data_IF_901027332578
#
_entry.id   IF_901027332578
#
_cell.length_a   1.000
_cell.length_b   1.000
_cell.length_c   1.000
_cell.angle_alpha   90.00
_cell.angle_beta   90.00
_cell.angle_gamma   90.00
#
_symmetry.space_group_name_H-M   'P 1'
#
loop_
_entity.id
_entity.type
_entity.pdbx_description
1 polymer ?
#
# COMPACT_ATOMS: atom_id res chain seq x y z
N UNK A 1 3.15 -7.18 -18.32
CA UNK A 1 2.87 -5.54 -18.66
C UNK A 1 1.97 -5.36 -19.41
N UNK A 2 0.89 -5.89 -20.15
CA UNK A 2 0.15 -5.88 -20.62
C UNK A 2 -1.33 -5.68 -19.84
N UNK A 3 -1.33 -5.75 -18.33
CA UNK A 3 -2.45 -6.06 -17.81
C UNK A 3 -3.02 -4.78 -17.79
N UNK A 4 -4.32 -4.10 -17.93
CA UNK A 4 -4.66 -2.94 -17.35
C UNK A 4 -5.25 -2.57 -15.83
N UNK A 5 -5.38 -0.99 -15.70
CA UNK A 5 -4.96 -0.91 -14.12
C UNK A 5 -6.31 0.69 -14.25
N UNK A 6 -7.07 0.69 -12.25
CA UNK A 6 -7.21 1.59 -12.00
C UNK A 6 -6.77 2.27 -10.73
N UNK A 7 -6.78 3.54 -10.24
CA UNK A 7 -6.22 4.23 -9.68
C UNK A 7 -7.37 5.08 -8.72
N UNK A 8 -7.40 4.60 -7.22
CA UNK A 8 -7.93 5.32 -6.31
C UNK A 8 -7.18 6.52 -5.66
N UNK A 9 -6.84 7.92 -5.16
CA UNK A 9 -6.28 8.37 -4.45
C UNK A 9 -6.84 8.66 -2.85
N UNK A 10 -6.27 6.97 -2.61
CA UNK A 10 -6.71 6.78 -1.05
C UNK A 10 -5.87 7.60 0.44
N UNK A 11 -4.38 8.75 -0.83
CA UNK A 11 -3.54 9.32 0.65
C UNK A 11 -3.78 10.66 -0.25
N UNK A 12 -4.88 11.39 0.06
CA UNK A 12 -5.09 12.46 -0.45
C UNK A 12 -4.04 13.96 0.36
N UNK A 13 -3.75 13.72 1.25
CA UNK A 13 -2.12 14.64 1.78
C UNK A 13 -1.33 13.13 1.73
N UNK A 14 -0.07 13.31 2.77
CA UNK A 14 1.14 12.93 2.62
C UNK A 14 0.46 11.52 3.69
N UNK A 15 -0.59 11.50 4.50
CA UNK A 15 -1.30 10.61 5.80
C UNK A 15 -2.70 10.05 4.62
N UNK A 16 -2.57 8.78 5.09
CA UNK A 16 -3.92 8.13 4.16
C UNK A 16 -4.85 7.70 5.29
N UNK A 17 -5.61 9.08 5.44
CA UNK A 17 -7.16 8.95 6.27
C UNK A 17 -7.89 7.82 5.78
N UNK A 18 -8.62 6.71 7.24
CA UNK A 18 -8.99 5.38 7.26
C UNK A 18 -10.76 5.60 6.30
N UNK A 19 -10.94 7.17 5.96
CA UNK A 19 -12.30 7.43 5.69
C UNK A 19 -11.77 7.41 3.94
N UNK A 20 -10.59 7.97 3.37
CA UNK A 20 -10.44 8.06 2.27
C UNK A 20 -9.67 6.81 1.87
N UNK A 21 -9.27 5.83 2.28
CA UNK A 21 -8.80 4.41 2.20
C UNK A 21 -10.38 3.69 2.08
N UNK A 22 -11.50 3.82 3.22
CA UNK A 22 -12.29 3.29 2.74
C UNK A 22 -13.01 3.50 1.80
N UNK A 23 -13.01 4.93 1.62
CA UNK A 23 -14.03 5.20 0.26
C UNK A 23 -13.66 4.52 -0.83
N UNK A 24 -12.07 4.42 -0.85
CA UNK A 24 -11.01 4.11 -2.68
C UNK A 24 -11.54 2.29 -2.56
N UNK A 25 -11.55 1.45 -1.27
CA UNK A 25 -12.20 0.56 -1.30
C UNK A 25 -13.73 -0.03 -1.65
N UNK A 26 -14.17 0.53 -1.27
CA UNK A 26 -15.77 0.46 -1.72
C UNK A 26 -15.95 1.16 -2.92
N UNK A 27 -15.35 1.99 -3.87
CA UNK A 27 -14.67 2.19 -5.17
C UNK A 27 -13.94 1.16 -5.86
N UNK A 28 -13.11 0.28 -5.84
CA UNK A 28 -12.90 -0.78 -6.42
C UNK A 28 -13.50 -1.91 -6.23
N UNK A 29 -14.74 -1.93 -5.28
CA UNK A 29 -15.90 -2.93 -5.79
C UNK A 29 -16.83 -3.10 -6.74
N UNK A 30 -16.91 -1.58 -7.04
CA UNK A 30 -17.57 -1.17 -8.28
C UNK A 30 -17.53 0.43 -8.80
N UNK A 31 -16.23 0.52 -9.72
CA UNK A 31 -16.18 1.97 -10.03
C UNK A 31 -17.10 2.71 -10.22
N UNK A 32 -17.38 4.15 -10.07
CA UNK A 32 -18.02 4.80 -10.77
C UNK A 32 -17.15 5.87 -11.14
N UNK A 33 -17.71 7.26 -12.22
CA UNK A 33 -17.55 8.01 -13.24
C UNK A 33 -16.72 9.16 -11.97
N UNK A 34 -16.13 10.26 -12.33
CA UNK A 34 -15.61 11.04 -11.46
C UNK A 34 -16.49 12.11 -10.73
N UNK A 35 -17.82 11.93 -11.23
CA UNK A 35 -19.08 12.73 -10.74
C UNK A 35 -19.81 11.61 -9.47
N UNK A 36 -19.06 10.51 -9.47
CA UNK A 36 -19.50 9.28 -8.10
C UNK A 36 -21.20 8.54 -8.79
N UNK A 37 -21.04 8.73 -10.27
CA UNK A 37 -22.49 8.39 -10.70
C UNK A 37 -21.68 6.77 -11.80
N UNK A 38 -22.88 6.65 -12.78
CA UNK A 38 -22.41 5.23 -12.82
C UNK A 38 -21.76 4.43 -13.26
N UNK A 39 -22.22 3.24 -11.79
CA UNK A 39 -21.08 2.35 -11.93
C UNK A 39 -21.06 1.51 -12.82
N UNK A 40 -20.10 1.17 -12.59
CA UNK A 40 -19.07 0.07 -13.95
C UNK A 40 -18.42 -1.08 -12.94
N UNK A 41 -19.56 -1.67 -12.33
CA UNK A 41 -18.93 -3.04 -11.72
C UNK A 41 -17.83 -3.96 -12.58
N UNK A 42 -18.07 -3.96 -13.69
CA UNK A 42 -16.93 -4.97 -14.60
C UNK A 42 -15.39 -3.95 -14.74
N UNK A 43 -15.33 -3.27 -13.89
CA UNK A 43 -14.41 -2.39 -13.93
C UNK A 43 -13.51 -2.68 -13.05
N UNK A 44 -14.02 -3.34 -11.80
CA UNK A 44 -13.25 -4.05 -10.59
C UNK A 44 -12.20 -4.93 -11.09
N UNK A 45 -11.36 -4.81 -10.04
CA UNK A 45 -9.92 -5.18 -10.18
C UNK A 45 -9.70 -6.98 -10.10
N UNK A 46 -8.91 -7.16 -9.93
CA UNK A 46 -8.76 -8.74 -10.20
C UNK A 46 -8.10 -9.04 -8.62
N UNK A 47 -6.70 -7.86 -8.86
CA UNK A 47 -5.60 -7.39 -7.92
C UNK A 47 -5.70 -5.82 -7.27
N UNK A 48 -5.81 -5.74 -5.69
CA UNK A 48 -5.70 -4.27 -5.54
C UNK A 48 -4.47 -4.18 -4.28
N UNK A 49 -3.16 -3.29 -4.94
CA UNK A 49 -1.99 -3.48 -4.27
C UNK A 49 -2.48 -1.98 -3.33
N UNK A 50 -1.80 -2.36 -2.07
CA UNK A 50 -2.43 -1.54 -1.10
C UNK A 50 -0.54 -1.39 -0.37
N UNK A 51 0.17 -0.29 -0.99
CA UNK A 51 1.53 0.01 -0.71
C UNK A 51 1.67 1.13 0.71
N UNK A 52 0.39 1.15 1.57
CA UNK A 52 0.24 1.96 2.62
C UNK A 52 -0.14 0.96 3.93
N UNK A 53 0.28 1.76 5.45
CA UNK A 53 -0.49 0.70 6.70
C UNK A 53 0.40 1.52 7.79
N UNK A 54 -0.40 0.97 9.14
CA UNK A 54 -0.60 1.43 10.27
C UNK A 54 1.12 0.64 11.16
N UNK A 55 1.44 1.19 11.90
CA UNK A 55 1.89 0.59 13.23
C UNK A 55 0.86 0.27 14.22
N UNK A 56 0.31 -1.03 14.63
CA UNK A 56 -0.59 -1.26 15.46
C UNK A 56 -0.74 -2.58 15.17
N UNK A 57 -2.25 -2.62 15.90
CA UNK A 57 -3.04 -3.65 15.51
C UNK A 57 -4.83 -3.82 15.41
N UNK A 58 -5.26 -2.99 14.30
CA UNK A 58 -6.29 -2.70 13.71
C UNK A 58 -7.29 -3.01 13.07
N UNK A 59 -8.90 -3.43 13.68
CA UNK A 59 -9.57 -4.37 12.81
C UNK A 59 -10.73 -2.89 11.46
N UNK A 60 -10.11 -2.33 12.06
CA UNK A 60 -11.03 -0.76 11.42
C UNK A 60 -10.75 -1.25 9.50
N UNK A 61 -10.20 -1.84 8.78
CA UNK A 61 -10.36 -2.15 7.59
C UNK A 61 -10.49 -3.58 7.13
N UNK A 62 -10.76 -4.12 8.05
CA UNK A 62 -11.16 -5.72 8.10
C UNK A 62 -12.70 -6.28 7.05
N UNK A 63 -13.51 -5.10 7.39
CA UNK A 63 -14.46 -5.55 6.56
C UNK A 63 -14.43 -5.06 4.57
N UNK A 64 -13.50 -3.95 4.51
CA UNK A 64 -13.34 -3.57 3.21
C UNK A 64 -12.56 -5.01 2.73
N UNK A 65 -11.65 -5.33 3.02
CA UNK A 65 -10.79 -6.62 3.02
C UNK A 65 -11.76 -7.96 2.68
N UNK A 66 -13.03 -8.22 3.63
CA UNK A 66 -13.82 -9.21 3.44
C UNK A 66 -14.69 -9.42 2.03
N UNK A 67 -14.82 -7.64 2.02
CA UNK A 67 -15.73 -7.71 0.59
C UNK A 67 -14.69 -7.55 -0.32
N UNK A 68 -13.88 -7.19 -0.68
CA UNK A 68 -12.97 -7.32 -1.60
C UNK A 68 -12.85 -8.79 -1.87
N UNK A 69 -12.39 -9.46 -0.81
CA UNK A 69 -12.22 -10.97 -1.05
C UNK A 69 -13.73 -12.04 -1.52
N UNK A 70 -14.64 -11.59 -1.21
CA UNK A 70 -16.23 -11.97 -1.46
C UNK A 70 -16.16 -12.06 -2.86
N UNK A 71 -15.86 -10.21 -3.28
CA UNK A 71 -16.07 -10.11 -4.44
C UNK A 71 -14.73 -10.98 -5.40
N UNK A 72 -13.94 -11.89 -4.80
CA UNK A 72 -12.62 -12.24 -5.96
C UNK A 72 -11.42 -11.55 -5.89
N UNK A 73 -11.70 -10.23 -5.66
CA UNK A 73 -10.69 -9.85 -5.64
C UNK A 73 -9.44 -9.88 -4.49
N UNK A 74 -8.61 -10.08 -5.15
CA UNK A 74 -6.73 -10.58 -4.38
C UNK A 74 -5.96 -9.19 -3.62
N UNK A 75 -6.41 -8.90 -2.40
CA UNK A 75 -5.72 -7.76 -1.67
C UNK A 75 -3.72 -8.13 -1.62
N UNK A 76 -3.22 -7.17 -1.57
CA UNK A 76 -1.66 -7.32 -1.35
C UNK A 76 -1.21 -6.30 -1.05
N UNK A 77 -0.88 -6.57 0.47
CA UNK A 77 -0.24 -5.33 1.61
C UNK A 77 1.39 -4.98 1.68
N UNK A 78 1.80 -4.26 1.23
CA UNK A 78 3.39 -3.94 2.02
C UNK A 78 3.19 -4.64 3.40
N UNK A 79 4.31 -5.03 3.84
CA UNK A 79 3.95 -5.14 5.47
C UNK A 79 4.63 -4.57 6.42
N UNK A 80 5.23 -3.57 6.07
CA UNK A 80 5.80 -2.52 6.33
C UNK A 80 7.29 -2.02 6.33
N UNK A 81 7.87 -0.78 7.00
CA UNK A 81 8.84 -0.72 7.16
C UNK A 81 9.27 -0.44 8.54
N UNK A 82 9.28 -0.78 9.41
CA UNK A 82 9.10 -0.59 11.00
C UNK A 82 10.18 -1.89 11.56
N UNK A 83 10.75 -2.46 11.00
CA UNK A 83 12.21 -3.26 10.91
C UNK A 83 13.31 -2.60 11.68
N UNK A 84 14.36 -2.94 12.53
CA UNK A 84 14.33 -4.22 12.38
C UNK A 84 13.94 -4.87 13.73
N UNK A 85 13.27 -4.65 14.65
CA UNK A 85 12.58 -5.58 15.47
C UNK A 85 11.50 -6.25 14.70
N UNK A 86 11.94 -7.30 15.86
CA UNK A 86 10.30 -8.27 15.55
C UNK A 86 9.31 -7.75 15.88
N UNK A 87 8.07 -8.78 15.38
CA UNK A 87 6.38 -8.04 15.55
C UNK A 87 6.14 -6.74 15.13
N UNK A 88 7.02 -6.45 14.19
CA UNK A 88 6.77 -5.12 13.45
C UNK A 88 6.30 -4.71 12.30
N UNK A 89 5.37 -5.70 12.28
CA UNK A 89 4.23 -5.73 11.14
C UNK A 89 3.10 -5.50 11.15
N UNK A 90 2.97 -4.71 10.52
CA UNK A 90 2.00 -3.15 9.82
C UNK A 90 0.58 -3.82 9.68
N UNK A 91 -0.65 -3.26 9.76
CA UNK A 91 -2.45 -3.24 9.76
C UNK A 91 -2.05 -2.59 8.42
N UNK A 92 -2.56 -2.94 7.44
CA UNK A 92 -3.79 -4.18 6.94
C UNK A 92 -2.60 -5.36 6.81
N UNK A 93 -1.45 -5.55 6.47
CA UNK A 93 -0.91 -6.28 6.32
C UNK A 93 -0.96 -7.52 7.58
N UNK A 94 -0.85 -7.24 8.72
CA UNK A 94 -1.02 -8.76 9.52
C UNK A 94 -2.74 -9.15 9.32
N UNK A 95 -3.51 -9.14 9.02
CA UNK A 95 -5.03 -9.82 8.59
C UNK A 95 -4.47 -10.78 7.63
N UNK A 96 -5.76 -11.87 7.71
CA UNK A 96 -5.34 -13.53 7.83
C UNK A 96 -5.61 -13.77 6.33
N UNK A 97 -6.30 -12.94 5.31
CA UNK A 97 -7.28 -13.00 4.00
C UNK A 97 -6.30 -12.09 3.42
N UNK A 98 -5.43 -11.70 3.64
CA UNK A 98 -4.44 -10.62 2.81
C UNK A 98 -2.90 -11.74 2.21
N UNK A 99 -2.74 -11.12 1.44
CA UNK A 99 -0.93 -11.13 0.92
C UNK A 99 0.41 -10.03 1.14
N UNK A 100 0.86 -10.44 2.49
CA UNK A 100 1.90 -10.08 3.26
C UNK A 100 3.12 -9.47 2.06
N UNK A 101 3.83 -8.63 2.28
CA UNK A 101 4.62 -8.81 1.35
C UNK A 101 6.19 -7.79 2.02
N UNK A 102 6.99 -8.47 2.30
CA UNK A 102 8.68 -8.09 2.79
C UNK A 102 8.99 -7.99 1.89
N UNK A 103 10.21 -7.20 1.99
CA UNK A 103 11.39 -6.16 1.26
C UNK A 103 12.52 -7.34 1.14
N UNK A 104 13.36 -7.77 0.16
CA UNK A 104 14.35 -8.28 0.05
C UNK A 104 15.19 -7.29 -0.62
N UNK A 105 16.83 -7.11 -0.95
CA UNK A 105 17.75 -6.41 -1.31
C UNK A 105 18.06 -7.68 -2.83
N UNK A 106 18.59 -7.11 -3.87
CA UNK A 106 19.31 -7.29 -5.11
C UNK A 106 20.32 -8.72 -4.36
N UNK A 107 20.99 -8.74 -3.38
CA UNK A 107 21.56 -9.74 -2.35
C UNK A 107 21.14 -10.52 -1.92
N UNK A 108 19.51 -10.90 -2.18
CA UNK A 108 18.39 -11.46 -1.33
C UNK A 108 18.91 -11.75 0.10
N UNK A 109 18.93 -10.85 0.39
CA UNK A 109 19.19 -10.72 2.36
C UNK A 109 17.54 -9.70 2.56
N UNK A 110 17.02 -10.19 3.60
CA UNK A 110 16.29 -8.82 4.31
C UNK A 110 16.34 -8.16 4.24
N UNK A 111 15.69 -6.85 3.92
CA UNK A 111 16.01 -4.98 3.45
C UNK A 111 15.82 -4.92 5.42
N UNK A 112 16.81 -4.39 5.98
CA UNK A 112 16.72 -3.81 7.17
C UNK A 112 15.41 -3.60 8.17
N UNK A 113 14.75 -2.61 7.31
CA UNK A 113 13.56 -2.15 7.70
C UNK A 113 12.13 -2.64 7.46
N UNK A 114 12.67 -3.59 6.24
CA UNK A 114 11.42 -4.42 5.96
C UNK A 114 10.72 -5.32 7.30
N UNK A 115 9.60 -4.72 7.98
CA UNK A 115 8.88 -5.38 9.02
C UNK A 115 8.41 -6.87 8.95
N UNK A 116 9.02 -7.47 10.47
CA UNK A 116 8.61 -8.70 10.68
C UNK A 116 7.74 -9.29 11.55
N UNK A 117 7.36 -10.09 11.16
CA UNK A 117 6.41 -10.96 12.06
C UNK A 117 7.40 -10.93 13.86
N UNK A 118 6.93 -12.09 14.34
CA UNK A 118 5.26 -12.89 14.37
C UNK A 118 4.09 -11.51 14.54
N UNK A 119 2.77 -11.42 13.57
CA UNK A 119 1.66 -10.85 14.21
C UNK A 119 1.33 -10.68 15.71
N UNK A 120 0.53 -9.76 16.52
CA UNK A 120 0.29 -9.87 17.95
C UNK A 120 -0.29 -11.05 18.14
N UNK A 121 -1.46 -11.81 17.19
CA UNK A 121 -1.70 -12.91 17.42
C UNK A 121 -0.94 -13.89 17.19
N UNK A 122 0.43 -14.23 17.27
CA UNK A 122 1.23 -14.93 17.01
C UNK A 122 1.97 -15.66 15.65
N UNK A 123 1.07 -15.17 14.44
CA UNK A 123 0.59 -15.75 13.01
C UNK A 123 2.32 -15.01 12.10
N UNK A 124 2.90 -15.97 11.73
CA UNK A 124 3.49 -15.91 10.47
C UNK A 124 3.44 -14.98 9.64
N UNK A 125 4.27 -13.64 9.66
CA UNK A 125 4.03 -12.51 8.43
C UNK A 125 5.66 -11.90 8.03
N UNK A 126 5.98 -11.21 6.93
CA UNK A 126 5.15 -10.99 5.85
C UNK A 126 4.69 -12.55 5.05
N UNK A 127 3.95 -12.92 4.34
CA UNK A 127 3.19 -14.46 3.90
C UNK A 127 4.64 -14.48 2.96
N UNK A 128 4.74 -13.70 1.92
CA UNK A 128 6.49 -13.39 0.93
C UNK A 128 7.29 -12.35 1.20
N UNK A 129 8.02 -12.59 0.36
CA UNK A 129 9.32 -11.51 0.44
C UNK A 129 9.39 -11.67 -1.69
N UNK A 130 9.60 -9.78 -1.89
CA UNK A 130 9.89 -9.69 -3.40
C UNK A 130 11.25 -8.74 -3.03
N UNK A 131 11.54 -8.54 -4.11
CA UNK A 131 12.56 -7.35 -4.42
C UNK A 131 11.72 -6.32 -3.98
N UNK A 132 12.45 -5.20 -3.38
CA UNK A 132 11.80 -4.06 -2.75
C UNK A 132 12.93 -3.11 -2.40
N UNK A 133 14.17 -3.35 -3.37
CA UNK A 133 15.15 -2.68 -2.32
C UNK A 133 15.71 -1.72 -3.99
N UNK A 134 15.94 -0.57 -4.11
CA UNK A 134 16.46 -0.05 -5.06
C UNK A 134 16.07 -0.25 -6.27
N UNK A 135 14.58 -0.19 -6.22
CA UNK A 135 13.43 -0.28 -7.26
C UNK A 135 13.60 1.15 -8.51
N UNK A 136 14.29 0.96 -9.37
CA UNK A 136 13.62 1.75 -10.22
C UNK A 136 12.50 1.61 -11.27
N UNK A 137 11.38 2.86 -10.72
CA UNK A 137 10.14 3.01 -11.19
C UNK A 137 9.74 4.15 -11.95
N UNK A 138 8.66 4.42 -12.22
CA UNK A 138 7.83 5.79 -12.52
C UNK A 138 7.82 6.61 -11.61
N UNK A 139 7.83 8.26 -12.01
CA UNK A 139 8.01 9.00 -11.26
C UNK A 139 6.74 10.34 -11.56
N UNK A 140 6.26 10.93 -10.63
CA UNK A 140 5.24 11.65 -10.47
C UNK A 140 6.10 13.03 -10.84
N UNK A 141 6.93 13.22 -11.75
CA UNK A 141 7.76 14.36 -11.78
C UNK A 141 7.52 14.77 -13.39
N UNK A 142 7.34 13.61 -14.10
CA UNK A 142 7.20 13.77 -15.79
C UNK A 142 6.40 12.58 -16.45
N UNK A 143 6.09 12.79 -17.40
CA UNK A 143 5.56 11.09 -17.99
C UNK A 143 7.21 10.44 -18.51
N UNK A 144 8.27 10.67 -18.33
CA UNK A 144 9.32 10.14 -19.09
C UNK A 144 10.57 10.20 -17.71
N UNK A 145 10.36 10.58 -16.10
CA UNK A 145 10.65 10.35 -15.01
C UNK A 145 10.50 8.94 -14.70
N UNK A 146 12.04 9.11 -13.81
CA UNK A 146 11.95 7.43 -12.82
C UNK A 146 12.94 7.88 -11.53
N UNK A 147 12.57 7.26 -10.77
CA UNK A 147 12.98 7.68 -9.30
C UNK A 147 13.21 6.07 -9.20
N UNK A 148 14.53 6.17 -8.33
CA UNK A 148 15.02 4.64 -7.17
C UNK A 148 14.31 4.64 -6.24
N UNK A 149 13.41 3.98 -5.35
CA UNK A 149 13.31 4.17 -4.19
C UNK A 149 13.04 2.66 -3.66
N UNK A 150 13.35 2.49 -2.31
CA UNK A 150 13.34 1.71 -1.71
C UNK A 150 12.14 1.06 -0.14
N UNK A 151 11.52 0.28 -0.23
CA UNK A 151 10.53 -0.30 1.06
C UNK A 151 9.68 -1.26 0.59
N UNK A 152 9.14 -1.90 1.36
CA UNK A 152 7.92 -3.19 1.07
C UNK A 152 6.83 -2.10 0.44
N UNK A 153 6.26 -1.08 -0.08
CA UNK A 153 5.63 -0.17 -0.94
C UNK A 153 6.05 -0.65 -2.67
N UNK A 154 7.42 -1.01 -2.04
CA UNK A 154 8.11 -1.41 -3.86
C UNK A 154 7.92 -3.04 -4.39
N UNK A 155 8.10 -3.97 -2.92
CA UNK A 155 8.08 -4.70 -2.85
C UNK A 155 6.48 -5.18 -3.33
N UNK A 156 5.70 -5.05 -2.59
CA UNK A 156 4.02 -5.16 -2.72
C UNK A 156 3.48 -4.97 -4.04
N UNK A 157 3.73 -3.84 -4.98
CA UNK A 157 3.12 -3.55 -6.45
C UNK A 157 4.06 -4.61 -7.60
N UNK A 158 5.05 -5.18 -7.32
CA UNK A 158 5.92 -6.43 -7.74
C UNK A 158 5.20 -7.71 -7.64
N UNK A 159 4.93 -8.06 -6.20
CA UNK A 159 3.61 -9.38 -6.28
C UNK A 159 2.83 -9.34 -6.99
N UNK A 160 1.78 -7.91 -7.12
CA UNK A 160 0.91 -7.80 -7.47
C UNK A 160 0.58 -7.63 -9.20
N UNK A 161 1.57 -7.46 -9.55
CA UNK A 161 2.02 -7.66 -10.85
C UNK A 161 2.47 -8.91 -11.11
N UNK A 162 3.31 -10.32 -10.51
CA UNK A 162 3.37 -11.23 -10.54
C UNK A 162 1.86 -11.95 -10.62
N UNK A 163 1.12 -11.62 -9.47
CA UNK A 163 -0.22 -12.23 -9.53
C UNK A 163 -0.91 -11.95 -10.63
N UNK A 164 -1.08 -11.04 -11.45
CA UNK A 164 -1.78 -10.77 -12.83
C UNK A 164 -1.24 -11.54 -13.73
N UNK A 165 0.37 -11.61 -13.76
CA UNK A 165 0.55 -12.56 -14.49
C UNK A 165 0.42 -14.07 -14.17
N UNK A 166 0.00 -14.43 -12.83
CA UNK A 166 -0.36 -16.07 -12.60
C UNK A 166 -1.98 -15.90 -13.05
N UNK A 167 -2.65 -15.27 -13.05
CA UNK A 167 -3.94 -15.05 -13.15
C UNK A 167 -4.42 -14.99 -14.54
N UNK A 168 -3.33 -14.56 -15.33
CA UNK A 168 -3.58 -14.89 -17.03
C UNK A 168 -3.42 -15.94 -17.35
N UNK A 169 -2.12 -16.86 -16.49
CA UNK A 169 -1.95 -18.27 -17.31
C UNK A 169 -2.73 -19.13 -16.79
N UNK A 170 -3.91 -18.89 -15.61
CA UNK A 170 -4.41 -19.75 -14.81
C UNK A 170 -5.89 -18.93 -14.41
N UNK A 171 -6.23 -19.02 -15.69
CA UNK A 171 -7.55 -18.37 -15.95
C UNK A 171 -9.35 -18.59 -14.88
N UNK A 172 -9.18 -17.81 -14.03
CA UNK A 172 -10.77 -18.34 -13.04
C UNK A 172 -10.09 -19.06 -11.69
N UNK A 173 -8.46 -18.70 -11.19
CA UNK A 173 -8.35 -18.68 -9.99
C UNK A 173 -8.58 -17.83 -9.29
N UNK A 174 -8.88 -18.18 -7.85
CA UNK A 174 -9.18 -17.12 -7.20
C UNK A 174 -7.72 -16.98 -5.80
N UNK A 175 -8.25 -16.08 -4.97
CA UNK A 175 -7.21 -15.56 -3.83
C UNK A 175 -6.45 -17.25 -3.20
N UNK A 176 -7.56 -18.19 -2.71
CA UNK A 176 -6.46 -19.76 -2.37
C UNK A 176 -6.05 -19.92 -3.33
N UNK A 177 -6.31 -20.63 -4.47
CA UNK A 177 -4.80 -20.33 -5.38
C UNK A 177 -4.14 -20.17 -5.47
N UNK A 178 -3.84 -18.41 -5.96
CA UNK A 178 -2.98 -17.66 -5.83
C UNK A 178 -2.07 -17.69 -4.40
N UNK A 179 -2.91 -18.00 -3.41
CA UNK A 179 -1.84 -18.15 -2.35
C UNK A 179 -0.99 -19.13 -1.85
N UNK A 180 -1.88 -19.99 -2.15
CA UNK A 180 -1.12 -21.47 -2.11
C UNK A 180 -0.11 -21.60 -3.63
N UNK A 181 -0.26 -20.90 -4.56
CA UNK A 181 0.54 -20.94 -5.55
C UNK A 181 1.91 -20.31 -5.23
N UNK A 182 2.08 -19.24 -4.68
CA UNK A 182 2.78 -17.96 -4.40
C UNK A 182 3.55 -18.48 -3.23
N UNK A 183 3.06 -19.07 -1.99
CA UNK A 183 3.65 -20.09 -0.86
C UNK A 183 4.40 -21.41 -1.14
N UNK A 184 4.01 -22.30 -1.56
CA UNK A 184 4.72 -23.73 -1.94
C UNK A 184 5.51 -23.57 -3.03
N UNK A 185 5.66 -22.09 -3.84
CA UNK A 185 6.80 -21.97 -5.16
C UNK A 185 7.82 -21.15 -4.54
N UNK A 186 7.71 -20.75 -3.63
CA UNK A 186 8.44 -19.91 -2.98
C UNK A 186 10.08 -19.97 -3.16
N UNK A 187 10.88 -19.32 -3.22
CA UNK A 187 12.35 -19.71 -3.62
C UNK A 187 13.05 -19.63 -2.23
N UNK A 188 13.60 -20.01 -1.45
CA UNK A 188 14.19 -20.46 -0.40
C UNK A 188 15.96 -20.58 -0.47
N UNK A 189 16.48 -21.10 -1.77
CA UNK A 189 17.82 -21.41 -2.04
C UNK A 189 18.89 -20.71 -1.58
N UNK A 190 18.60 -19.41 -2.33
CA UNK A 190 19.34 -18.23 -2.63
C UNK A 190 19.14 -17.03 -1.99
N UNK A 191 18.32 -16.95 -0.70
CA UNK A 191 18.00 -16.19 0.38
C UNK A 191 19.12 -16.18 1.58
N UNK A 192 19.99 -15.33 1.96
CA UNK A 192 20.78 -14.84 3.01
C UNK A 192 20.15 -14.61 4.61
N UNK A 193 19.94 -15.55 5.12
CA UNK A 193 19.42 -15.42 5.94
C UNK A 193 20.67 -14.58 7.00
N UNK A 194 20.52 -13.71 8.51
CA UNK A 194 21.18 -13.51 9.46
C UNK A 194 21.38 -13.82 10.74
N UNK A 195 20.58 -14.80 10.75
CA UNK A 195 20.73 -15.19 11.87
C UNK A 195 19.81 -14.93 13.25
N UNK A 196 18.89 -13.71 12.52
CA UNK A 196 17.89 -12.90 13.55
C UNK A 196 16.34 -13.70 13.54
N UNK A 197 16.47 -14.36 14.71
CA UNK A 197 15.30 -14.88 15.10
C UNK A 197 13.99 -14.27 15.83
N UNK A 198 13.50 -14.71 14.68
CA UNK A 198 11.99 -13.57 15.17
C UNK A 198 10.35 -14.95 16.08
N UNK A 199 10.11 -14.57 16.73
CA UNK A 199 8.94 -15.52 17.50
C UNK A 199 9.79 -16.90 17.44
N UNK A 200 11.09 -17.29 17.72
CA UNK A 200 11.49 -18.55 18.03
C UNK A 200 11.59 -19.45 16.89
N UNK A 201 11.74 -18.70 15.44
CA UNK A 201 11.49 -19.58 14.79
C UNK A 201 12.88 -18.98 13.52
N UNK A 202 14.26 -19.73 13.57
CA UNK A 202 15.34 -19.09 12.57
C UNK A 202 14.84 -19.31 11.27
N UNK A 203 15.66 -17.70 10.86
CA UNK A 203 15.27 -17.09 9.51
C UNK A 203 15.89 -18.20 8.24
N UNK A 204 16.33 -19.19 8.50
CA UNK A 204 16.79 -20.14 7.24
C UNK A 204 15.81 -21.68 7.63
N UNK A 205 15.16 -21.48 8.25
CA UNK A 205 13.97 -22.01 8.47
C UNK A 205 12.62 -21.95 7.83
N UNK A 206 11.86 -22.10 6.78
CA UNK A 206 10.63 -21.99 6.35
C UNK A 206 9.44 -22.46 6.50
N UNK A 207 8.34 -22.06 6.47
CA UNK A 207 7.99 -20.16 6.98
C UNK A 207 8.87 -19.83 7.79
N UNK A 208 8.77 -18.24 8.01
CA UNK A 208 9.37 -18.02 9.23
C UNK A 208 9.19 -16.15 9.45
N UNK A 209 9.30 -15.41 10.52
CA UNK A 209 9.05 -14.32 10.67
C UNK A 209 9.75 -13.14 10.06
N UNK A 210 10.56 -13.67 8.91
CA UNK A 210 11.61 -12.53 8.42
C UNK A 210 10.99 -12.76 6.42
N UNK A 211 10.78 -13.39 6.27
CA UNK A 211 10.96 -14.26 5.04
C UNK A 211 9.53 -14.65 4.53
N UNK A 212 8.82 -14.55 5.08
CA UNK A 212 7.50 -15.65 4.96
C UNK A 212 7.90 -17.00 4.61
N UNK A 213 7.03 -17.36 3.49
CA UNK A 213 7.40 -19.04 2.92
C UNK A 213 8.63 -18.31 2.21
N UNK A 214 9.30 -17.30 1.89
CA UNK A 214 10.52 -17.37 1.16
C UNK A 214 10.37 -15.99 -0.24
N UNK A 215 11.39 -15.98 -0.78
CA UNK A 215 10.67 -15.05 -2.07
C UNK A 215 9.99 -15.39 -3.28
N UNK A 216 9.12 -14.46 -3.90
CA UNK A 216 8.21 -14.94 -4.64
C UNK A 216 9.03 -15.65 -5.95
N UNK A 217 8.52 -16.49 -6.77
CA UNK A 217 8.92 -17.01 -7.96
C UNK A 217 7.91 -17.21 -9.02
N UNK A 218 7.66 -16.68 -9.61
CA UNK A 218 6.51 -16.34 -10.69
C UNK A 218 6.51 -17.33 -11.39
N UNK A 219 7.32 -17.90 -12.18
CA UNK A 219 8.01 -18.70 -13.41
C UNK A 219 7.36 -20.26 -12.67
N UNK A 220 7.89 -20.51 -11.66
CA UNK A 220 7.29 -21.83 -10.55
C UNK A 220 6.12 -21.53 -10.49
N UNK A 221 5.20 -20.35 -9.59
CA UNK A 221 4.24 -20.41 -9.44
C UNK A 221 2.93 -20.88 -11.03
N UNK A 222 3.14 -20.10 -11.78
CA UNK A 222 2.65 -20.61 -13.05
C UNK A 222 2.83 -22.31 -13.57
N UNK A 223 3.46 -22.83 -12.99
CA UNK A 223 3.74 -23.80 -13.05
C UNK A 223 5.62 -24.96 -13.76
N UNK A 224 6.39 -23.99 -13.87
CA UNK A 224 7.53 -23.99 -13.92
C UNK A 224 8.13 -24.22 -15.31
N UNK A 225 7.22 -24.08 -16.31
CA UNK A 225 7.40 -23.77 -17.73
C UNK A 225 7.96 -22.34 -18.45
N UNK A 226 8.22 -21.95 -17.65
CA UNK A 226 8.69 -20.21 -18.15
C UNK A 226 9.97 -20.11 -17.78
N UNK A 227 11.16 -20.49 -18.70
CA UNK A 227 12.68 -20.19 -18.24
C UNK A 227 12.33 -18.45 -18.02
N UNK A 228 12.77 -18.03 -17.51
CA UNK A 228 13.29 -16.44 -17.14
C UNK A 228 14.08 -16.17 -18.42
N UNK A 229 13.60 -14.59 -18.45
CA UNK A 229 13.86 -14.25 -19.99
C UNK A 229 15.67 -14.13 -20.33
N UNK A 230 16.28 -14.98 -20.95
CA UNK A 230 17.66 -14.52 -20.58
C UNK A 230 18.05 -13.21 -21.38
N UNK A 231 19.18 -13.22 -20.17
CA UNK A 231 19.72 -11.71 -19.62
C UNK A 231 20.13 -10.44 -21.07
N UNK A 232 19.53 -11.04 -22.22
CA UNK A 232 19.70 -10.36 -23.77
C UNK A 232 19.02 -9.58 -24.46
N UNK A 233 17.77 -9.50 -23.95
CA UNK A 233 17.00 -8.57 -24.21
C UNK A 233 17.66 -6.76 -23.74
N UNK A 234 18.62 -6.03 -23.98
CA UNK A 234 18.81 -4.92 -23.92
C UNK A 234 17.24 -3.88 -23.83
N UNK A 235 16.88 -3.17 -22.53
CA UNK A 235 16.02 -2.52 -22.41
C UNK A 235 15.63 -1.54 -23.53
N UNK A 236 14.61 -1.41 -24.27
CA UNK A 236 14.63 -0.64 -25.52
C UNK A 236 15.31 0.86 -25.02
N UNK A 237 16.18 0.97 -25.56
CA UNK A 237 16.99 2.69 -26.08
C UNK A 237 15.86 4.00 -26.17
N UNK A 238 15.98 4.96 -25.70
CA UNK A 238 14.13 5.58 -25.87
C UNK A 238 15.17 6.56 -27.27
N UNK A 239 14.59 5.72 -28.88
CA UNK A 239 14.60 6.11 -29.78
C UNK A 239 14.02 7.61 -29.94
N UNK A 240 14.50 8.59 -29.86
CA UNK A 240 14.08 10.14 -30.24
C UNK A 240 13.20 10.53 -31.54
N UNK A 241 12.29 10.48 -31.12
CA UNK A 241 11.39 10.83 -32.58
C UNK A 241 11.66 11.36 -33.50
N UNK A 242 12.02 11.24 -34.50
CA UNK A 242 12.42 11.61 -35.80
C UNK A 242 11.28 12.07 -36.42
N UNK A 243 10.90 13.29 -35.83
CA UNK A 243 9.74 14.67 -36.22
C UNK A 243 10.15 14.81 -37.60
N UNK A 244 10.50 14.10 -38.93
CA UNK A 244 10.24 14.96 -40.28
C UNK A 244 8.70 15.55 -40.37
N UNK A 245 8.86 17.13 -40.53
CA UNK A 245 7.24 17.87 -40.95
C UNK A 245 8.28 19.41 -41.48
N UNK A 246 7.31 19.38 -42.56
CA UNK A 246 7.64 20.47 -43.19
C UNK A 246 8.05 22.32 -43.18
N UNK A 247 8.60 23.07 -43.40
CA UNK A 247 8.79 24.19 -43.21
C UNK A 247 7.36 25.21 -43.40
N UNK A 248 7.29 25.41 -43.05
CA UNK A 248 6.49 26.83 -43.55
C UNK A 248 6.71 28.09 -42.91
N UNK A 249 7.64 29.42 -43.50
CA UNK A 249 7.94 30.52 -42.13
C UNK A 249 6.67 31.16 -41.60
N UNK A 250 7.12 31.98 -40.63
CA UNK A 250 6.05 33.13 -40.22
C UNK A 250 7.32 34.02 -39.44
N UNK A 251 6.89 35.57 -40.05
CA UNK A 251 7.52 36.53 -40.25
C UNK A 251 8.08 37.33 -38.78
N UNK A 252 8.71 37.53 -38.73
CA UNK A 252 10.00 37.80 -37.53
C UNK A 252 9.19 39.76 -36.85
N UNK A 253 8.40 39.84 -36.09
CA UNK A 253 7.98 41.38 -35.28
C UNK A 253 9.48 41.47 -34.38
N UNK A 254 10.16 42.10 -34.48
CA UNK A 254 11.25 41.97 -32.83
C UNK A 254 10.56 43.13 -32.01
N UNK A 255 10.88 43.08 -30.39
CA UNK A 255 10.64 44.32 -29.70
C UNK A 255 12.11 43.84 -29.21
N UNK A 256 12.67 44.68 -28.30
CA UNK A 256 13.94 45.08 -27.63
C UNK A 256 14.13 45.00 -26.56
N UNK A 257 14.73 43.91 -26.06
CA UNK A 257 15.14 43.63 -24.33
C UNK A 257 16.28 44.67 -23.92
N UNK A 258 15.79 45.50 -22.86
CA UNK A 258 17.19 46.15 -21.92
C UNK A 258 18.18 45.02 -21.47
N UNK A 259 19.56 45.46 -21.73
CA UNK A 259 20.69 44.56 -21.03
C UNK A 259 21.29 44.74 -19.65
N UNK A 260 21.23 43.70 -18.73
CA UNK A 260 22.15 44.26 -17.70
C UNK A 260 23.33 43.49 -17.75
N UNK A 261 24.71 44.32 -17.09
CA UNK A 261 26.00 43.51 -17.07
C UNK A 261 25.91 42.09 -15.83
N UNK A 262 27.32 41.10 -16.51
CA UNK A 262 27.27 40.47 -15.66
C UNK A 262 28.82 40.87 -14.86
N UNK A 263 29.30 40.90 -13.72
CA UNK A 263 30.54 41.05 -12.87
C UNK A 263 30.89 39.68 -11.98
N UNK A 264 32.05 39.08 -12.11
CA UNK A 264 32.45 38.32 -11.41
C UNK A 264 33.64 38.64 -10.18
N UNK A 265 33.59 38.26 -9.46
CA UNK A 265 34.73 38.89 -8.33
C UNK A 265 35.15 37.31 -7.24
N UNK A 266 36.58 37.64 -7.00
CA UNK A 266 37.16 36.14 -6.73
C UNK A 266 37.52 35.50 -5.10
N UNK A 267 37.76 34.34 -5.04
CA UNK A 267 38.09 33.89 -3.66
C UNK A 267 39.48 34.68 -3.04
N UNK A 268 39.45 34.38 -1.78
CA UNK A 268 40.83 34.29 -0.82
C UNK A 268 40.80 33.33 -0.07
N UNK A 269 41.91 32.42 -0.17
CA UNK A 269 42.26 31.50 1.19
C UNK A 269 42.67 31.99 2.10
N UNK A 270 42.87 31.36 3.65
CA UNK A 270 44.05 31.77 4.60
C UNK A 270 43.92 30.56 5.66
N UNK A 271 44.22 29.98 6.71
CA UNK A 271 44.90 29.14 6.77
C UNK A 271 44.87 28.36 7.85
N UNK A 272 45.48 26.92 7.98
CA UNK A 272 45.43 26.05 9.07
C UNK A 272 45.99 26.51 10.59
N UNK A 273 45.71 26.03 11.44
CA UNK A 273 46.23 26.00 12.82
C UNK A 273 45.47 24.86 13.91
N UNK A 274 46.25 24.14 14.37
CA UNK A 274 45.64 23.02 14.81
C UNK A 274 45.65 23.15 16.33
N UNK A 275 44.42 22.56 17.14
CA UNK A 275 44.28 21.81 18.76
C UNK A 275 43.85 22.94 19.37
N UNK A 276 42.74 22.52 20.74
CA UNK A 276 42.86 21.10 20.96
C UNK A 276 41.13 21.09 21.24
N UNK A 277 40.44 19.85 21.41
CA UNK A 277 39.54 19.35 21.72
C UNK A 277 39.49 19.79 23.10
N UNK A 278 37.99 20.43 23.80
CA UNK A 278 37.25 20.32 25.09
C UNK A 278 35.94 20.45 24.80
N UNK A 279 35.40 19.16 25.30
CA UNK A 279 33.87 18.86 25.47
C UNK A 279 32.93 19.73 26.06
N UNK A 280 31.42 20.61 24.93
CA UNK A 280 31.06 21.43 25.90
C UNK A 280 29.95 21.07 26.22
N UNK A 281 29.25 20.60 27.58
CA UNK A 281 28.15 20.25 28.12
C UNK A 281 26.77 20.81 27.66
N UNK A 282 25.81 19.67 27.29
CA UNK A 282 24.70 20.31 26.87
C UNK A 282 23.88 20.68 28.22
N UNK A 283 23.84 21.72 28.42
CA UNK A 283 23.13 22.28 29.74
C UNK A 283 21.35 22.33 28.98
N UNK A 284 20.79 21.27 30.13
CA UNK A 284 18.82 20.96 29.67
C UNK A 284 18.31 22.27 30.23
N UNK A 285 17.40 22.98 29.37
CA UNK A 285 16.40 24.33 30.06
C UNK A 285 15.53 23.10 30.86
N UNK A 286 15.52 23.66 31.85
CA UNK A 286 13.63 23.03 32.68
C UNK A 286 12.47 23.77 31.82
N UNK A 287 11.40 22.80 31.66
CA UNK A 287 10.56 23.41 31.29
C UNK A 287 9.44 24.04 32.80
N UNK A 288 8.64 24.95 32.67
CA UNK A 288 7.73 25.59 33.60
C UNK A 288 7.05 24.40 34.02
N UNK A 289 6.52 24.44 35.45
CA UNK A 289 5.37 23.22 35.98
C UNK A 289 4.47 24.63 36.63
N UNK A 290 3.39 24.25 36.08
CA UNK A 290 2.14 25.33 35.63
C UNK A 290 1.22 24.46 37.09
N UNK A 291 0.62 24.65 38.27
CA UNK A 291 0.10 24.02 39.66
C UNK A 291 -1.25 24.36 39.40
N UNK A 292 -1.53 22.89 38.94
CA UNK A 292 -3.20 22.45 39.08
C UNK A 292 -4.35 22.80 39.90
N UNK A 293 -4.97 23.38 40.17
CA UNK A 293 -6.25 23.96 41.15
C UNK A 293 -7.01 22.88 40.94
N UNK A 294 -7.63 22.22 41.77
CA UNK A 294 -8.70 21.21 41.01
C UNK A 294 -10.33 21.81 41.90
N UNK A 295 -10.85 22.71 41.27
CA UNK A 295 -12.80 22.62 41.91
C UNK A 295 -13.17 22.13 41.09
N UNK A 296 -14.24 21.39 41.53
CA UNK A 296 -15.19 20.80 40.94
C UNK A 296 -16.18 21.20 40.13
N UNK A 297 -16.09 21.16 38.47
CA UNK A 297 -17.65 21.72 37.92
C UNK A 297 -18.50 20.67 37.34
N UNK A 298 -19.57 21.15 38.13
CA UNK A 298 -20.76 20.34 37.54
C UNK A 298 -20.91 20.47 36.40
N UNK A 299 -21.11 19.39 35.79
CA UNK A 299 -22.11 19.65 34.05
C UNK A 299 -23.63 19.46 34.36
N UNK A 300 -24.11 20.90 33.75
CA UNK A 300 -25.31 20.89 33.20
C UNK A 300 -25.98 19.68 33.15
N UNK A 301 -27.43 19.66 33.40
CA UNK A 301 -27.95 18.40 32.95
C UNK A 301 -28.24 18.04 31.16
N UNK A 302 -28.05 16.84 31.00
CA UNK A 302 -28.13 16.47 29.68
C UNK A 302 -30.07 16.95 28.95
N UNK A 303 -30.25 17.21 28.14
CA UNK A 303 -31.48 17.06 27.71
C UNK A 303 -32.10 15.91 27.16
N UNK A 304 -33.02 14.97 28.27
CA UNK A 304 -33.35 13.95 28.36
C UNK A 304 -34.87 13.55 27.05
N UNK A 305 -34.01 13.66 25.70
CA UNK A 305 -35.05 13.85 24.13
C UNK A 305 -34.21 12.87 23.57
N UNK A 306 -35.31 11.31 23.50
CA UNK A 306 -34.57 10.84 22.53
C UNK A 306 -34.60 10.82 21.49
N UNK A 307 -33.44 11.08 20.68
CA UNK A 307 -33.30 10.89 19.36
C UNK A 307 -33.68 9.71 18.49
N UNK A 308 -34.73 9.94 18.03
CA UNK A 308 -35.76 8.62 17.30
C UNK A 308 -34.47 8.89 15.59
N UNK A 309 -34.15 7.86 15.46
CA UNK A 309 -33.33 7.42 14.27
C UNK A 309 -34.35 7.76 13.24
N UNK A 310 -34.43 8.42 12.42
CA UNK A 310 -35.18 8.28 11.35
C UNK A 310 -34.70 7.40 10.34
N UNK A 311 -35.05 6.13 10.02
CA UNK A 311 -34.79 5.20 9.14
C UNK A 311 -35.80 5.43 7.95
N UNK A 312 -35.18 5.68 6.76
CA UNK A 312 -35.94 5.44 5.76
C UNK A 312 -36.17 4.11 5.63
N UNK A 313 -37.23 3.30 5.67
CA UNK A 313 -37.63 2.06 5.97
C UNK A 313 -38.05 1.01 4.51
N UNK A 314 -36.87 1.41 3.68
CA UNK A 314 -37.32 1.02 2.09
C UNK A 314 -36.46 0.05 1.65
N UNK A 315 -36.67 -1.50 2.15
CA UNK A 315 -35.34 -2.16 1.85
C UNK A 315 -35.12 -2.42 0.40
N UNK A 316 -35.95 -2.27 -0.67
CA UNK A 316 -36.20 -1.76 -2.36
C UNK A 316 -35.77 -3.78 -2.85
N UNK A 317 -36.55 -3.92 -2.21
CA UNK A 317 -36.90 -5.78 -2.37
C UNK A 317 -35.61 -6.11 -2.32
N UNK A 318 -34.47 -6.24 -1.38
CA UNK A 318 -33.37 -7.27 -0.85
C UNK A 318 -34.03 -7.86 0.23
N UNK A 319 -33.37 -9.42 0.43
CA UNK A 319 -33.67 -10.21 1.16
C UNK A 319 -32.47 -10.70 2.53
N UNK A 320 -32.16 -9.56 2.17
CA UNK A 320 -30.74 -9.62 3.36
C UNK A 320 -29.82 -7.99 3.45
N UNK A 321 -28.40 -7.77 3.69
CA UNK A 321 -27.78 -6.56 3.77
C UNK A 321 -28.16 -5.46 2.55
N UNK A 322 -28.76 -4.46 3.25
CA UNK A 322 -29.02 -3.18 2.16
C UNK A 322 -27.90 -2.62 2.17
N UNK A 323 -27.79 -1.41 1.36
CA UNK A 323 -26.92 0.05 1.73
C UNK A 323 -28.08 0.79 1.14
N UNK A 324 -28.68 1.49 2.20
CA UNK A 324 -29.15 3.09 1.89
C UNK A 324 -28.49 3.86 1.32
N UNK A 325 -27.27 4.07 1.37
CA UNK A 325 -25.73 5.24 0.70
C UNK A 325 -25.94 4.67 -0.51
N UNK A 326 -25.93 3.23 -0.98
CA UNK A 326 -25.67 2.66 -2.34
C UNK A 326 -26.84 2.68 -3.21
N UNK A 327 -27.95 2.06 -2.53
CA UNK A 327 -29.48 1.73 -2.91
C UNK A 327 -28.64 0.48 -4.10
N UNK A 328 -28.43 -0.39 -3.50
CA UNK A 328 -27.60 -1.89 -3.91
C UNK A 328 -28.45 -3.00 -2.46
N UNK A 329 -28.58 -4.07 -2.96
CA UNK A 329 -28.35 -5.23 -2.48
C UNK A 329 -27.15 -5.95 -2.42
N UNK A 330 -26.11 -5.61 -1.08
CA UNK A 330 -25.02 -6.42 -0.72
C UNK A 330 -25.01 -8.13 -0.65
N UNK A 331 -24.14 -8.65 -1.19
CA UNK A 331 -24.07 -10.13 -1.52
C UNK A 331 -25.11 -10.92 -0.35
N UNK A 332 -25.50 -12.27 -0.60
CA UNK A 332 -26.37 -12.91 -0.13
C UNK A 332 -24.83 -13.81 0.90
N UNK A 333 -25.28 -13.57 2.51
CA UNK A 333 -24.24 -14.45 2.85
C UNK A 333 -23.75 -13.20 4.05
N UNK A 334 -23.70 -12.23 4.10
CA UNK A 334 -23.30 -11.75 5.58
C UNK A 334 -24.68 -11.57 6.75
N UNK A 335 -24.73 -11.66 7.91
CA UNK A 335 -24.93 -11.70 8.89
C UNK A 335 -25.37 -10.46 9.44
N UNK A 336 -26.71 -10.31 10.00
CA UNK A 336 -27.41 -8.91 10.59
C UNK A 336 -26.20 -8.07 11.50
N UNK A 337 -25.56 -8.99 12.17
CA UNK A 337 -24.36 -8.06 12.99
C UNK A 337 -23.27 -7.26 11.88
N UNK A 338 -22.74 -8.25 10.44
CA UNK A 338 -21.74 -8.07 9.75
C UNK A 338 -22.82 -6.72 8.76
N UNK A 339 -24.22 -6.76 8.55
CA UNK A 339 -24.59 -5.76 8.28
C UNK A 339 -24.73 -4.57 8.56
N UNK A 340 -25.20 -4.28 9.79
CA UNK A 340 -24.91 -3.24 10.49
C UNK A 340 -23.63 -2.56 11.09
N UNK A 341 -22.44 -3.38 11.15
CA UNK A 341 -21.12 -2.97 11.48
C UNK A 341 -20.63 -1.62 9.83
N UNK A 342 -21.40 -2.17 8.88
CA UNK A 342 -21.16 -1.12 7.98
C UNK A 342 -21.52 0.20 7.96
N UNK A 343 -21.72 0.67 8.99
CA UNK A 343 -22.06 2.28 9.55
C UNK A 343 -21.58 3.54 8.26
N UNK A 344 -20.58 3.15 7.43
CA UNK A 344 -20.35 4.15 6.63
C UNK A 344 -21.27 3.44 5.14
N UNK A 345 -21.32 2.90 4.97
CA UNK A 345 -22.64 2.26 4.17
C UNK A 345 -24.08 2.27 4.23
N UNK A 346 -24.16 3.18 5.70
CA UNK A 346 -25.60 2.67 6.15
C UNK A 346 -26.47 1.61 5.80
N UNK A 347 -25.17 0.51 6.15
CA UNK A 347 -25.85 -1.16 6.04
C UNK A 347 -26.91 -1.18 6.67
N UNK A 348 -28.25 -1.74 6.20
CA UNK A 348 -29.56 -2.17 6.80
C UNK A 348 -30.06 -3.16 6.83
N UNK A 349 -30.25 -4.46 7.68
CA UNK A 349 -30.54 -5.85 7.54
C UNK A 349 -32.49 -5.85 7.03
N UNK A 350 -32.23 -6.42 6.00
CA UNK A 350 -33.94 -6.65 5.51
C UNK A 350 -34.20 -8.06 5.22
N UNK A 351 -32.91 -8.99 5.93
CA UNK A 351 -33.45 -10.54 6.15
C UNK A 351 -34.79 -10.92 7.14
N UNK A 352 -35.73 -11.73 6.63
CA UNK A 352 -36.22 -12.24 7.68
C UNK A 352 -36.03 -12.58 8.80
N UNK A 353 -36.42 -12.72 10.32
CA UNK A 353 -35.96 -13.61 10.98
C UNK A 353 -36.32 -14.78 10.99
#
# INVERSE_FOLDING_TARGET
PGATWIACRGCPTPQCSEAALIACAQWMLCPTDATGKNPKCELAPDVINNSWGNVGNSNNFQAAVDAWRAADIIPVFANGNSGRKCSTTGTPADYKNVIAVGNVGTDDKLFTESSRGPTADGRIKPDVSAPGTRIRSAWNTGNSAYQTMTGTSMASPLVAGAIALYLNANKGAKYDQVYKAFTTTAETATLTPNNQNCGGVSDSKYPNNNYGFGRINVASAIGGGVAPPSSSTSAPSPSKPSTSDPWTPATSTRRPFPSFPMTSSPSPSKPSTSDPWTPATSTRRPFPSFPMTSSPVTPPPFPTSPLTPYLPSTCNGCTGCYSALMNICLPQGLSQAECTMFTVLQGTWCGKE
#
